data_IF_263508295582
#
_entry.id   IF_263508295582
#
_cell.length_a   1.000
_cell.length_b   1.000
_cell.length_c   1.000
_cell.angle_alpha   90.00
_cell.angle_beta   90.00
_cell.angle_gamma   90.00
#
_symmetry.space_group_name_H-M   'P 1'
#
loop_
_entity.id
_entity.type
_entity.pdbx_description
1 polymer ?
#
# COMPACT_ATOMS: atom_id res chain seq x y z
N UNK A 1 3.38 -4.87 13.81
CA UNK A 1 2.87 -3.58 13.71
C UNK A 1 1.39 -3.34 14.59
N UNK A 2 1.11 -2.31 15.00
CA UNK A 2 -0.47 -2.39 15.50
C UNK A 2 -1.17 -1.51 14.39
N UNK A 3 -2.51 -1.50 14.50
CA UNK A 3 -3.50 -0.85 13.28
C UNK A 3 -3.23 1.08 13.36
N UNK A 4 -2.25 1.25 14.63
CA UNK A 4 -2.61 2.89 14.48
C UNK A 4 -1.05 3.08 14.14
N UNK A 5 -0.12 2.15 14.21
CA UNK A 5 0.95 1.87 13.93
C UNK A 5 1.48 1.98 12.26
N UNK A 6 0.62 1.10 11.81
CA UNK A 6 0.09 0.97 10.24
C UNK A 6 -0.42 2.36 9.79
N UNK A 7 -1.35 3.08 10.24
CA UNK A 7 -1.70 4.07 9.34
C UNK A 7 -1.27 5.26 9.30
N UNK A 8 0.03 5.38 10.80
CA UNK A 8 0.99 6.31 10.75
C UNK A 8 2.31 5.95 9.44
N UNK A 9 2.13 5.08 9.08
CA UNK A 9 3.32 4.61 8.34
C UNK A 9 2.76 4.49 6.70
N UNK A 10 1.46 4.72 6.71
CA UNK A 10 0.30 5.08 5.84
C UNK A 10 0.75 5.97 5.18
N UNK A 11 0.31 7.58 6.19
CA UNK A 11 0.41 8.88 5.85
C UNK A 11 1.92 9.34 5.72
N UNK A 12 2.94 8.80 6.26
CA UNK A 12 4.24 9.35 5.98
C UNK A 12 4.33 8.66 4.47
N UNK A 13 3.99 7.23 4.43
CA UNK A 13 4.90 7.04 3.10
C UNK A 13 3.48 7.52 1.78
N UNK A 14 2.27 8.06 1.66
CA UNK A 14 1.43 8.62 1.25
C UNK A 14 1.93 10.20 0.70
N UNK A 15 2.71 11.01 2.00
CA UNK A 15 3.17 12.26 1.88
C UNK A 15 4.93 11.98 1.05
N UNK A 16 5.33 11.20 1.60
CA UNK A 16 6.79 10.78 0.40
C UNK A 16 6.42 10.59 -0.93
N UNK A 17 5.11 9.91 -1.41
CA UNK A 17 4.86 9.94 -2.46
C UNK A 17 4.21 10.82 -3.08
N UNK A 18 3.56 11.43 -2.27
CA UNK A 18 3.30 13.05 -2.92
C UNK A 18 4.09 13.87 -3.30
N UNK A 19 5.27 14.20 -2.83
CA UNK A 19 6.43 14.65 -2.79
C UNK A 19 6.92 14.47 -3.61
N UNK A 20 7.09 12.97 -4.18
CA UNK A 20 8.01 12.63 -5.64
C UNK A 20 7.05 12.72 -6.90
N UNK A 21 5.97 12.64 -6.56
CA UNK A 21 4.72 13.06 -8.10
C UNK A 21 5.37 14.71 -8.12
N UNK A 22 5.42 15.42 -7.31
CA UNK A 22 5.48 17.09 -7.45
C UNK A 22 7.10 17.00 -7.91
N UNK A 23 8.24 15.98 -7.63
CA UNK A 23 9.91 15.95 -8.24
C UNK A 23 9.52 15.80 -10.01
N UNK A 24 8.43 14.82 -10.42
CA UNK A 24 8.60 14.04 -11.38
C UNK A 24 7.68 14.76 -12.21
N UNK A 25 6.97 16.16 -12.06
CA UNK A 25 6.16 16.68 -12.55
C UNK A 25 6.98 18.13 -13.29
N UNK A 26 8.41 17.91 -12.44
CA UNK A 26 9.46 19.76 -12.36
C UNK A 26 10.55 18.83 -13.41
N UNK A 27 10.38 17.73 -13.46
CA UNK A 27 10.94 16.90 -14.64
C UNK A 27 11.34 15.44 -14.49
N UNK A 28 11.15 14.62 -15.70
CA UNK A 28 11.65 13.33 -15.62
C UNK A 28 12.39 12.59 -14.74
N UNK A 29 12.46 12.20 -13.67
CA UNK A 29 13.42 11.56 -13.16
C UNK A 29 13.46 10.26 -12.81
N UNK A 30 14.02 9.26 -13.07
CA UNK A 30 13.82 7.53 -13.57
C UNK A 30 14.38 7.29 -11.87
N UNK A 31 14.86 7.97 -10.88
CA UNK A 31 15.10 7.29 -9.55
C UNK A 31 13.82 7.87 -8.61
N UNK A 32 13.38 8.88 -9.52
CA UNK A 32 12.34 9.33 -8.42
C UNK A 32 11.03 8.47 -8.77
N UNK A 33 11.00 7.82 -10.35
CA UNK A 33 9.46 7.17 -10.58
C UNK A 33 10.10 5.71 -9.84
N UNK A 34 11.10 4.86 -10.05
CA UNK A 34 11.69 3.53 -9.43
C UNK A 34 11.10 4.29 -7.69
N UNK A 35 11.28 4.57 -7.10
CA UNK A 35 11.32 5.45 -5.47
C UNK A 35 9.72 5.19 -5.26
N UNK A 36 8.65 6.09 -5.98
CA UNK A 36 7.24 5.94 -6.26
C UNK A 36 7.00 4.98 -6.52
N UNK A 37 7.28 3.82 -7.20
CA UNK A 37 6.88 2.80 -7.86
C UNK A 37 6.91 1.28 -6.07
N UNK A 38 8.37 1.83 -5.75
CA UNK A 38 8.49 0.76 -3.94
C UNK A 38 7.79 1.19 -3.24
N UNK A 39 7.43 2.51 -3.08
CA UNK A 39 6.17 3.60 -1.99
C UNK A 39 4.93 2.73 -2.39
N UNK A 40 4.90 2.37 -3.83
CA UNK A 40 3.41 2.49 -4.00
C UNK A 40 3.09 0.52 -3.45
N UNK A 41 4.42 -0.36 -3.63
CA UNK A 41 4.37 -1.22 -3.31
C UNK A 41 4.18 -1.63 -1.40
N UNK A 42 5.26 -0.25 -1.19
CA UNK A 42 5.02 -0.39 0.34
C UNK A 42 3.30 -0.29 0.98
N UNK A 43 2.80 0.96 0.50
CA UNK A 43 1.26 1.20 1.11
C UNK A 43 0.37 0.40 0.47
N UNK A 44 0.80 -0.73 -0.29
CA UNK A 44 -0.58 -1.82 -0.71
C UNK A 44 -0.06 -2.84 0.68
N UNK A 45 1.06 -3.46 0.70
CA UNK A 45 1.26 -4.22 1.94
C UNK A 45 0.97 -3.71 3.21
N UNK A 46 1.43 -2.77 3.16
CA UNK A 46 0.55 -1.69 4.56
C UNK A 46 -0.98 -1.69 4.86
N UNK A 47 -1.65 -1.68 3.57
CA UNK A 47 -3.50 -1.63 3.54
C UNK A 47 -3.49 -3.07 4.09
N UNK A 48 -2.62 -4.29 3.38
CA UNK A 48 -3.01 -5.75 3.86
C UNK A 48 -2.60 -6.45 5.03
N UNK A 49 -1.43 -5.43 5.47
CA UNK A 49 -0.95 -5.95 6.89
C UNK A 49 -2.23 -5.61 8.23
N UNK A 50 -2.85 -4.36 7.74
CA UNK A 50 -4.30 -3.56 8.11
C UNK A 50 -5.57 -4.14 8.08
N UNK A 51 -5.46 -4.60 6.79
CA UNK A 51 -6.83 -5.66 6.92
C UNK A 51 -6.72 -6.50 7.56
N UNK A 52 -5.60 -7.20 7.35
CA UNK A 52 -5.31 -8.64 8.19
C UNK A 52 -5.48 -8.77 9.31
N UNK A 53 -4.68 -7.47 10.42
CA UNK A 53 -4.98 -7.01 11.25
C UNK A 53 -6.43 -6.89 11.69
N UNK A 54 -7.55 -6.17 11.40
CA UNK A 54 -8.70 -5.58 11.75
C UNK A 54 -9.39 -6.90 11.33
N UNK A 55 -9.28 -7.69 10.54
CA UNK A 55 -9.81 -9.12 10.23
C UNK A 55 -9.86 -10.02 11.64
N UNK A 56 -8.45 -10.01 12.10
CA UNK A 56 -8.19 -10.78 13.48
C UNK A 56 -8.82 -10.49 14.47
N UNK A 57 -8.75 -9.33 14.67
CA UNK A 57 -9.21 -8.02 15.83
C UNK A 57 -11.05 -8.01 15.48
N UNK A 58 -11.58 -8.48 14.73
CA UNK A 58 -12.93 -7.78 14.16
C UNK A 58 -13.60 -9.80 14.48
N UNK A 59 -13.52 -11.01 13.71
CA UNK A 59 -13.86 -12.19 13.88
C UNK A 59 -13.04 -13.17 14.63
N UNK A 60 -12.05 -12.97 15.31
CA UNK A 60 -11.76 -13.97 16.01
C UNK A 60 -10.72 -15.09 15.31
N UNK A 61 -9.96 -16.23 15.79
CA UNK A 61 -8.78 -16.79 14.84
C UNK A 61 -9.02 -17.51 13.70
N UNK A 62 -8.90 -16.78 12.36
CA UNK A 62 -8.26 -16.83 11.21
C UNK A 62 -8.54 -18.01 10.21
N UNK A 63 -9.69 -19.05 10.62
CA UNK A 63 -10.14 -19.83 9.71
C UNK A 63 -10.51 -19.17 7.93
N UNK A 64 -11.47 -18.24 7.76
CA UNK A 64 -12.15 -17.95 6.69
C UNK A 64 -11.39 -16.71 5.55
N UNK A 65 -10.45 -15.88 5.68
CA UNK A 65 -10.32 -14.45 5.31
C UNK A 65 -9.47 -14.98 4.31
N UNK A 66 -8.83 -16.08 4.21
CA UNK A 66 -7.70 -16.11 2.60
C UNK A 66 -8.31 -16.18 1.26
N UNK A 67 -9.51 -16.04 1.13
CA UNK A 67 -10.18 -16.11 -0.06
C UNK A 67 -10.43 -15.19 -0.88
N UNK A 68 -10.13 -13.83 -0.29
CA UNK A 68 -9.96 -12.57 -1.04
C UNK A 68 -8.90 -11.72 -1.79
N UNK A 69 -7.91 -11.89 -1.14
CA UNK A 69 -6.74 -11.18 -1.71
C UNK A 69 -6.01 -11.70 -3.45
N UNK A 70 -6.46 -12.40 -3.50
CA UNK A 70 -6.54 -13.50 -4.71
C UNK A 70 -7.12 -12.46 -6.26
N UNK A 71 -8.13 -11.45 -6.00
CA UNK A 71 -8.84 -10.79 -7.08
C UNK A 71 -8.29 -9.74 -7.59
N UNK A 72 -7.74 -8.87 -7.02
CA UNK A 72 -7.02 -7.69 -7.25
C UNK A 72 -5.78 -7.96 -8.23
N UNK A 73 -5.06 -8.63 -7.98
CA UNK A 73 -3.79 -8.78 -9.68
C UNK A 73 -3.88 -8.07 -10.77
N UNK A 74 -5.17 -7.70 -11.24
CA UNK A 74 -5.08 -8.15 -12.60
C UNK A 74 -6.61 -7.25 -13.07
N UNK A 75 -6.89 -5.85 -12.73
CA UNK A 75 -7.15 -4.91 -13.61
C UNK A 75 -6.14 -3.67 -14.03
N UNK A 76 -6.10 -4.13 -15.49
CA UNK A 76 -6.03 -2.76 -16.28
C UNK A 76 -4.28 -1.83 -16.59
N UNK A 77 -3.26 -2.39 -16.35
CA UNK A 77 -2.64 -1.57 -17.35
C UNK A 77 -1.91 -1.96 -18.70
N UNK A 78 -2.73 -2.70 -19.20
CA UNK A 78 -2.47 -2.96 -20.81
C UNK A 78 -4.06 -2.86 -21.29
N UNK A 79 -4.52 -1.56 -21.88
CA UNK A 79 -5.63 -1.29 -22.63
C UNK A 79 -5.18 0.18 -23.48
#
# INVERSE_FOLDING_TARGET
MTVNEIHQEIEQTSERRTELWHILSQGHDPAAAAELKSLSERLDRLWDEERTLKAELRFGDRNHIVARARVEERLERAA
#
